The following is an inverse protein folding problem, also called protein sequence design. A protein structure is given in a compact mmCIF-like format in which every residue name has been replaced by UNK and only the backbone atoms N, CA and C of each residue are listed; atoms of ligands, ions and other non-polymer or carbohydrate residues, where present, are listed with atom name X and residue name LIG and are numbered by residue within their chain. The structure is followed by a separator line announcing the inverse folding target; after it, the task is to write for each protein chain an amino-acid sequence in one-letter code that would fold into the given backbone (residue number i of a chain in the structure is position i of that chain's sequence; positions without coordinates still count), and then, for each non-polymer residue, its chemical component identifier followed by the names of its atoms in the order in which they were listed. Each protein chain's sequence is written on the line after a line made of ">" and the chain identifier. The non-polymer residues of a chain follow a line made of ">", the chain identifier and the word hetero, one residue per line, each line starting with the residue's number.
data_IF_437759173040
#
_entry.id   IF_437759173040
#
_cell.length_a   1.000
_cell.length_b   1.000
_cell.length_c   1.000
_cell.angle_alpha   90.00
_cell.angle_beta   90.00
_cell.angle_gamma   90.00
#
_symmetry.space_group_name_H-M   'P 1'
#
loop_
_entity.id
_entity.type
_entity.pdbx_description
1 polymer ?
#
# COMPACT_ATOMS: atom_id res chain seq x y z
N UNK A 1 22.30 -13.87 2.65
CA UNK A 1 21.07 -12.69 3.04
C UNK A 1 21.44 -11.59 2.48
N UNK A 2 20.06 -10.58 1.92
CA UNK A 2 19.99 -9.69 1.19
C UNK A 2 19.36 -8.85 1.96
N UNK A 3 20.32 -8.12 2.93
CA UNK A 3 19.65 -6.91 3.59
C UNK A 3 19.24 -5.53 2.67
N UNK A 4 17.77 -5.20 3.21
CA UNK A 4 17.35 -4.48 2.29
C UNK A 4 16.66 -3.19 3.32
N UNK A 5 17.11 -2.06 3.02
CA UNK A 5 16.79 -0.52 3.82
C UNK A 5 15.71 -0.18 3.51
N UNK A 6 14.61 -0.04 2.03
CA UNK A 6 13.27 0.16 1.67
C UNK A 6 12.35 -0.85 1.22
N UNK A 7 11.46 -0.92 0.87
CA UNK A 7 10.67 -1.84 0.20
C UNK A 7 9.90 -1.08 -0.54
N UNK A 8 9.49 -1.49 -2.01
CA UNK A 8 8.74 -0.84 -3.39
C UNK A 8 7.53 -1.93 -3.22
N UNK A 9 6.36 -1.17 -2.58
CA UNK A 9 5.63 -2.10 -4.05
C UNK A 9 4.79 -1.12 -4.54
N UNK A 10 4.45 -1.76 -5.89
CA UNK A 10 4.72 -1.66 -7.31
C UNK A 10 3.14 -2.33 -7.75
N UNK A 11 2.71 -1.82 -9.21
CA UNK A 11 1.83 -1.98 -9.96
C UNK A 11 0.65 -2.98 -9.47
N UNK A 12 0.19 -2.72 -7.62
CA UNK A 12 -0.65 -3.09 -7.13
C UNK A 12 -2.77 -3.14 -8.58
N UNK A 13 -2.58 -1.66 -8.94
CA UNK A 13 -3.74 -1.49 -10.27
C UNK A 13 -3.18 -3.21 -11.37
N UNK A 14 -2.59 -3.32 -12.09
CA UNK A 14 -2.13 -4.40 -12.74
C UNK A 14 -2.70 -5.80 -12.07
N UNK A 15 -2.06 -6.47 -11.06
CA UNK A 15 -2.14 -7.04 -10.43
C UNK A 15 -3.55 -7.72 -10.03
N UNK A 16 -4.66 -6.62 -10.02
CA UNK A 16 -6.20 -6.51 -9.45
C UNK A 16 -7.23 -7.64 -10.32
N UNK A 17 -8.03 -7.89 -10.11
CA UNK A 17 -8.35 -7.73 -8.86
C UNK A 17 -7.78 -9.28 -8.26
N UNK A 18 -6.78 -10.08 -8.77
CA UNK A 18 -6.21 -11.68 -8.46
C UNK A 18 -5.53 -10.97 -6.83
N UNK A 19 -4.77 -10.21 -7.00
CA UNK A 19 -4.08 -9.66 -5.65
C UNK A 19 -4.62 -8.91 -5.12
N UNK A 20 -5.04 -8.72 -3.45
CA UNK A 20 -5.49 -7.45 -2.98
C UNK A 20 -4.15 -6.72 -2.19
N UNK A 21 -3.88 -5.33 -2.61
CA UNK A 21 -2.96 -4.74 -1.58
C UNK A 21 -3.11 -4.79 -0.40
N UNK A 22 -4.49 -4.87 0.65
CA UNK A 22 -4.40 -5.39 1.97
C UNK A 22 -3.97 -6.58 2.41
N UNK A 23 -4.62 -7.45 1.73
CA UNK A 23 -3.80 -9.02 2.17
C UNK A 23 -2.10 -8.99 1.87
N UNK A 24 -1.03 -8.51 1.04
CA UNK A 24 -0.09 -8.13 0.82
C UNK A 24 0.54 -7.83 2.02
N UNK A 25 -0.17 -6.08 2.30
CA UNK A 25 0.57 -5.90 3.35
C UNK A 25 0.29 -6.31 4.71
N UNK A 26 -1.05 -6.74 4.87
CA UNK A 26 -1.30 -7.64 6.06
C UNK A 26 0.17 -8.74 6.37
N UNK A 27 0.55 -9.34 5.01
CA UNK A 27 1.36 -10.71 5.29
C UNK A 27 3.00 -10.44 4.96
N UNK A 28 3.17 -9.10 4.16
CA UNK A 28 5.02 -8.06 4.74
C UNK A 28 5.19 -7.89 5.99
N UNK A 29 3.47 -6.93 6.66
CA UNK A 29 4.28 -6.67 7.90
C UNK A 29 4.98 -7.57 9.15
N UNK A 30 4.36 -8.30 9.08
CA UNK A 30 5.50 -10.09 9.90
C UNK A 30 6.48 -10.05 9.27
N UNK A 31 7.22 -9.51 7.88
CA UNK A 31 8.23 -9.88 7.50
C UNK A 31 9.07 -8.83 7.49
N UNK A 32 8.49 -7.31 7.29
CA UNK A 32 9.44 -5.79 7.14
C UNK A 32 9.74 -5.70 8.21
N UNK A 33 9.99 -6.13 9.56
CA UNK A 33 10.23 -5.59 10.59
C UNK A 33 10.32 -3.95 10.80
N UNK A 34 11.16 -3.44 10.90
CA UNK A 34 11.07 -2.32 11.26
C UNK A 34 11.86 -1.38 9.60
N UNK A 35 11.47 -2.04 8.53
CA UNK A 35 12.00 -1.85 7.15
C UNK A 35 11.10 -1.07 6.91
N UNK A 36 10.86 0.66 5.97
CA UNK A 36 9.74 1.61 5.58
C UNK A 36 9.16 0.77 4.04
N UNK A 37 8.38 0.66 4.04
CA UNK A 37 7.62 0.28 3.07
C UNK A 37 7.00 1.40 2.23
N UNK A 38 7.17 1.39 1.26
CA UNK A 38 6.71 2.69 0.39
C UNK A 38 5.29 2.01 -1.01
N UNK A 39 4.10 2.18 0.04
CA UNK A 39 3.40 1.71 -1.54
C UNK A 39 2.62 2.40 -3.03
N UNK A 40 3.19 2.26 -4.30
CA UNK A 40 2.33 2.79 -4.98
C UNK A 40 1.16 2.29 -5.55
N UNK A 41 -0.28 3.33 -4.71
CA UNK A 41 -1.51 2.37 -5.18
C UNK A 41 -2.17 3.81 -5.60
N UNK A 42 -2.79 3.01 -7.25
CA UNK A 42 -3.86 3.38 -7.97
C UNK A 42 -4.64 4.17 -7.61
N UNK A 43 -5.15 5.10 -6.56
CA UNK A 43 -5.85 5.12 -5.82
C UNK A 43 -5.93 6.62 -5.13
N UNK A 44 -7.25 6.55 -4.02
CA UNK A 44 -6.89 7.57 -2.75
C UNK A 44 -6.83 6.75 -1.73
N UNK A 45 -5.82 7.29 -0.79
CA UNK A 45 -5.87 7.39 0.49
C UNK A 45 -6.33 8.48 1.61
N UNK A 46 -7.70 7.84 2.06
CA UNK A 46 -8.51 9.20 2.92
C UNK A 46 -7.50 9.32 4.11
N UNK A 47 -6.66 8.96 4.49
CA UNK A 47 -5.63 8.63 5.80
C UNK A 47 -5.97 7.84 6.97
N UNK A 48 -7.33 6.68 6.85
CA UNK A 48 -7.35 6.10 7.16
C UNK A 48 -7.44 4.55 6.37
N UNK A 49 -7.92 4.76 4.94
CA UNK A 49 -8.35 4.34 4.51
C UNK A 49 -8.00 4.20 2.76
N UNK A 50 -7.97 2.75 2.18
CA UNK A 50 -7.43 2.94 0.60
C UNK A 50 -8.98 2.75 0.06
N UNK A 51 -8.99 3.45 -1.11
CA UNK A 51 -9.76 3.60 -2.49
C UNK A 51 -9.38 3.01 -3.79
N UNK A 52 -9.17 1.79 -4.19
CA UNK A 52 -8.55 1.55 -5.74
C UNK A 52 -9.15 2.53 -6.63
N UNK A 53 -8.64 3.19 -7.72
CA UNK A 53 -8.86 3.69 -8.87
C UNK A 53 -9.87 4.77 -8.41
N UNK A 54 -10.03 4.99 -7.11
CA UNK A 54 -11.22 5.99 -6.61
C UNK A 54 -12.54 5.25 -6.33
N UNK A 55 -13.20 3.81 -6.86
CA UNK A 55 -14.36 3.07 -6.93
C UNK A 55 -14.35 2.20 -6.10
N UNK A 56 -13.62 1.94 -5.82
CA UNK A 56 -13.49 0.74 -5.08
C UNK A 56 -12.94 0.76 -3.08
N UNK A 57 -13.80 1.22 -2.18
CA UNK A 57 -13.66 1.39 -0.95
C UNK A 57 -13.55 0.06 -0.26
N UNK A 58 -12.14 0.14 0.74
CA UNK A 58 -11.74 -1.01 1.42
C UNK A 58 -12.24 -0.54 2.95
N UNK A 59 -12.72 -1.30 3.53
CA UNK A 59 -13.00 -1.43 5.16
C UNK A 59 -11.59 -1.21 5.91
N UNK A 60 -10.41 -1.44 5.51
CA UNK A 60 -9.24 -1.68 6.06
C UNK A 60 -8.50 -0.49 6.90
N UNK A 61 -8.15 -0.28 8.03
CA UNK A 61 -7.49 0.30 8.57
C UNK A 61 -5.88 0.25 8.34
N UNK A 62 -4.92 1.47 7.76
CA UNK A 62 -4.23 1.16 7.46
C UNK A 62 -3.11 2.56 8.38
N UNK A 63 -2.33 2.26 8.86
CA UNK A 63 -1.47 3.61 9.61
C UNK A 63 0.06 3.22 8.46
N UNK A 64 -0.67 4.30 7.52
CA UNK A 64 0.22 5.19 6.83
C UNK A 64 -0.04 6.91 6.98
N UNK A 65 1.23 7.54 6.02
CA UNK A 65 0.99 8.67 5.98
C UNK A 65 1.32 9.22 4.11
N UNK A 66 1.00 9.73 3.39
CA UNK A 66 1.10 10.70 2.09
C UNK A 66 2.27 10.89 2.30
N UNK A 67 3.73 10.10 1.21
CA UNK A 67 4.55 10.66 1.10
C UNK A 67 4.71 11.47 0.04
N UNK A 68 3.99 12.08 -0.81
CA UNK A 68 3.53 13.36 -2.06
C UNK A 68 2.22 13.77 -1.42
N UNK A 69 2.18 15.31 -1.22
CA UNK A 69 0.80 15.96 -0.93
C UNK A 69 -0.02 15.71 -2.18
N UNK A 70 -1.44 15.90 -2.31
CA UNK A 70 -2.19 15.77 -2.97
C UNK A 70 -1.47 17.27 -4.34
N UNK A 71 -1.32 16.87 -5.49
CA UNK A 71 -0.85 17.68 -6.59
C UNK A 71 -2.41 19.24 -6.79
N UNK A 72 -2.67 20.01 -6.50
CA UNK A 72 -3.39 20.86 -6.72
C UNK A 72 -3.85 20.75 -8.00
#
# INVERSE_FOLDING_TARGET
>A
DVDYDLIFLTGVGNAWPMVRAHSVLNNLHSITDKKPLVLFYPGKFSGLDLSLFGKFKTKNYYRAFRLMPEAM
#
